data_IF_493453439524
#
_entry.id   IF_493453439524
#
_cell.length_a   1.000
_cell.length_b   1.000
_cell.length_c   1.000
_cell.angle_alpha   90.00
_cell.angle_beta   90.00
_cell.angle_gamma   90.00
#
_symmetry.space_group_name_H-M   'P 1'
#
loop_
_entity.id
_entity.type
_entity.pdbx_description
1 polymer ?
#
# COMPACT_ATOMS: atom_id res chain seq x y z
N UNK A 1 13.29 0.56 -12.32
CA UNK A 1 14.53 -0.06 -12.15
C UNK A 1 14.80 0.01 -10.58
N UNK A 2 14.33 -1.14 -10.02
CA UNK A 2 15.10 -1.85 -8.93
C UNK A 2 16.12 -2.98 -9.33
N UNK A 3 17.19 -2.63 -9.90
CA UNK A 3 18.00 -3.09 -10.66
C UNK A 3 18.93 -4.24 -9.66
N UNK A 4 18.93 -4.05 -8.52
CA UNK A 4 19.84 -5.10 -8.11
C UNK A 4 19.86 -5.19 -6.94
N UNK A 5 19.70 -6.99 -5.92
CA UNK A 5 19.65 -7.61 -4.89
C UNK A 5 20.93 -8.32 -4.72
N UNK A 6 21.31 -8.01 -4.35
CA UNK A 6 23.28 -8.20 -3.89
C UNK A 6 23.79 -8.58 -2.77
N UNK A 7 25.02 -9.24 -2.55
CA UNK A 7 25.51 -10.18 -1.28
C UNK A 7 26.65 -9.89 -1.42
N UNK A 8 26.65 -9.66 0.29
CA UNK A 8 28.41 -10.02 0.28
C UNK A 8 28.41 -10.99 2.32
N UNK A 9 29.26 -11.85 2.32
CA UNK A 9 30.03 -12.85 2.84
C UNK A 9 28.72 -13.00 4.02
N UNK A 10 28.05 -14.45 3.58
CA UNK A 10 27.12 -15.54 4.64
C UNK A 10 25.64 -16.04 3.83
N UNK A 11 26.04 -16.07 2.34
CA UNK A 11 25.14 -16.73 2.13
C UNK A 11 23.41 -15.87 1.73
N UNK A 12 23.24 -14.88 1.43
CA UNK A 12 21.84 -14.81 0.91
C UNK A 12 21.86 -15.02 -0.83
N UNK A 13 20.39 -15.48 -1.39
CA UNK A 13 20.49 -16.06 -2.67
C UNK A 13 20.05 -15.09 -3.21
N UNK A 14 20.11 -14.87 -4.66
CA UNK A 14 19.38 -13.79 -5.41
C UNK A 14 18.52 -14.36 -6.18
N UNK A 15 17.29 -13.89 -5.39
CA UNK A 15 16.02 -14.40 -6.61
C UNK A 15 16.06 -13.42 -7.63
N UNK A 16 16.04 -14.93 -8.87
CA UNK A 16 15.74 -14.59 -10.15
C UNK A 16 14.07 -14.72 -9.78
N UNK A 17 13.40 -13.86 -10.28
CA UNK A 17 11.88 -13.79 -10.34
C UNK A 17 11.13 -12.30 -10.38
N UNK A 18 10.04 -12.14 -10.09
CA UNK A 18 9.47 -10.94 -10.29
C UNK A 18 9.67 -10.04 -9.22
N UNK A 19 10.32 -8.98 -8.60
CA UNK A 19 10.66 -7.85 -7.89
C UNK A 19 9.71 -8.17 -6.43
N UNK A 20 8.12 -8.66 -7.37
CA UNK A 20 7.35 -8.93 -6.08
C UNK A 20 7.46 -9.99 -5.16
N UNK A 21 7.50 -11.07 -6.09
CA UNK A 21 7.65 -12.73 -5.35
C UNK A 21 9.24 -12.72 -4.63
N UNK A 22 10.25 -11.65 -4.82
CA UNK A 22 11.44 -11.85 -4.42
C UNK A 22 11.51 -10.81 -3.37
N UNK A 23 10.44 -10.22 -3.15
CA UNK A 23 10.64 -9.44 -1.54
C UNK A 23 9.71 -10.19 -0.43
N UNK A 24 8.85 -10.98 -0.23
CA UNK A 24 8.47 -11.53 0.52
C UNK A 24 9.70 -12.49 0.83
N UNK A 25 10.88 -13.04 0.22
CA UNK A 25 11.97 -13.71 0.72
C UNK A 25 13.02 -13.14 0.84
N UNK A 26 13.17 -11.85 0.60
CA UNK A 26 14.13 -10.67 0.40
C UNK A 26 14.71 -10.35 2.40
N UNK A 27 15.97 -10.21 2.61
CA UNK A 27 16.44 -9.92 4.03
C UNK A 27 16.22 -8.04 4.16
N UNK A 28 16.16 -7.68 2.77
CA UNK A 28 16.49 -6.32 2.61
C UNK A 28 16.41 -6.17 1.43
N UNK A 29 15.81 -4.89 1.16
CA UNK A 29 15.74 -4.51 -0.01
C UNK A 29 16.43 -3.29 -0.47
N UNK A 30 17.57 -3.12 -1.70
CA UNK A 30 18.43 -1.92 -2.11
C UNK A 30 17.21 -1.30 -3.37
N UNK A 31 17.81 0.08 -2.97
CA UNK A 31 17.25 1.17 -3.78
C UNK A 31 18.25 2.54 -3.44
N UNK A 32 18.17 2.36 -4.56
CA UNK A 32 19.22 4.02 -5.26
C UNK A 32 18.57 5.20 -4.60
N UNK A 33 16.99 4.75 -4.81
CA UNK A 33 15.79 6.19 -4.47
C UNK A 33 14.62 5.78 -3.98
N UNK A 34 14.28 5.94 -3.22
CA UNK A 34 12.59 5.38 -2.65
C UNK A 34 11.71 6.51 -3.49
N UNK A 35 11.31 5.08 -4.38
CA UNK A 35 9.97 5.63 -4.99
C UNK A 35 8.59 4.52 -4.97
N UNK A 36 7.81 5.37 -5.37
CA UNK A 36 6.55 4.70 -4.89
C UNK A 36 6.07 3.52 -5.99
N UNK A 37 6.89 2.31 -5.32
CA UNK A 37 6.36 0.99 -6.41
C UNK A 37 6.16 -0.20 -5.41
N UNK A 38 5.20 -1.17 -6.49
CA UNK A 38 4.83 -1.86 -5.68
C UNK A 38 6.00 -2.88 -4.41
N UNK A 39 6.90 -3.14 -5.01
CA UNK A 39 8.15 -3.92 -3.91
C UNK A 39 8.43 -3.03 -2.99
N UNK A 40 8.37 -1.60 -2.80
CA UNK A 40 8.57 -0.91 -1.61
C UNK A 40 7.90 -0.82 -0.71
N UNK A 41 6.26 -0.69 -1.54
CA UNK A 41 5.33 -0.89 0.11
C UNK A 41 5.16 -1.60 0.74
N UNK A 42 5.24 -3.32 -0.70
CA UNK A 42 5.52 -4.70 0.09
C UNK A 42 6.57 -5.04 1.29
N UNK A 43 7.78 -4.15 0.71
CA UNK A 43 9.32 -4.07 1.38
C UNK A 43 8.38 -3.59 3.12
N UNK A 44 7.84 -2.34 3.17
CA UNK A 44 7.44 -1.96 3.86
C UNK A 44 6.49 -2.55 4.84
N UNK A 45 5.70 -3.20 4.03
CA UNK A 45 4.20 -4.23 4.59
C UNK A 45 5.19 -4.92 5.68
N UNK A 46 6.13 -5.41 4.92
CA UNK A 46 6.56 -7.07 5.48
C UNK A 46 7.78 -7.00 6.90
N UNK A 47 7.95 -5.21 7.15
CA UNK A 47 8.78 -4.66 8.16
C UNK A 47 10.16 -5.36 7.71
N UNK A 48 10.37 -4.81 6.03
CA UNK A 48 12.08 -5.17 5.45
C UNK A 48 12.52 -3.97 5.46
N UNK A 49 14.12 -3.93 6.09
CA UNK A 49 14.92 -2.77 6.06
C UNK A 49 14.63 -2.21 4.33
N UNK A 50 14.80 -1.03 3.60
CA UNK A 50 14.91 -0.59 2.27
C UNK A 50 16.57 0.19 2.64
N UNK A 51 17.44 -0.42 1.83
CA UNK A 51 18.64 0.82 2.25
C UNK A 51 19.08 1.11 0.95
N UNK A 52 20.10 2.15 1.03
CA UNK A 52 21.04 2.61 -0.18
C UNK A 52 22.44 2.04 -0.45
N UNK A 53 22.83 1.99 -1.42
CA UNK A 53 23.78 1.36 -2.41
C UNK A 53 24.80 1.48 -1.55
N UNK A 54 25.02 2.78 -0.64
CA UNK A 54 26.08 2.50 0.43
C UNK A 54 25.88 1.84 1.50
N UNK A 55 25.07 1.11 1.92
CA UNK A 55 24.88 0.36 3.07
C UNK A 55 25.45 -0.88 2.64
N UNK A 56 24.93 -1.44 0.73
CA UNK A 56 25.46 -2.82 0.65
C UNK A 56 27.23 -2.76 0.05
N UNK A 57 27.64 -1.06 -0.32
CA UNK A 57 28.86 -1.21 -0.25
C UNK A 57 30.00 -1.34 0.96
N UNK A 58 29.14 -0.65 2.03
CA UNK A 58 30.10 -0.73 3.25
C UNK A 58 29.66 -2.45 3.50
N UNK A 59 29.01 -3.29 3.57
CA UNK A 59 28.81 -4.73 3.58
C UNK A 59 29.91 -5.53 3.17
N UNK A 60 30.28 -4.90 1.75
CA UNK A 60 30.90 -5.76 0.61
C UNK A 60 32.16 -5.72 0.97
N UNK A 61 33.07 -4.38 1.03
CA UNK A 61 34.10 -4.10 1.58
C UNK A 61 34.21 -4.56 3.07
N UNK A 62 33.69 -5.32 3.69
CA UNK A 62 34.22 -5.43 5.00
C UNK A 62 35.09 -6.62 5.08
N UNK A 63 36.85 -5.97 5.14
CA UNK A 63 37.64 -7.18 5.22
C UNK A 63 37.68 -7.84 6.42
N UNK A 64 36.96 -8.46 7.12
CA UNK A 64 37.22 -9.75 8.37
C UNK A 64 36.02 -9.32 9.51
N UNK A 65 35.73 -10.39 10.46
CA UNK A 65 34.86 -10.24 11.59
C UNK A 65 34.73 -9.58 12.33
N UNK A 66 35.34 -9.09 12.46
CA UNK A 66 35.83 -7.47 13.77
C UNK A 66 34.98 -5.90 13.59
N UNK A 67 34.57 -5.78 12.88
CA UNK A 67 33.91 -4.68 12.04
C UNK A 67 32.50 -5.35 12.30
N UNK A 68 31.27 -4.90 13.66
CA UNK A 68 29.80 -5.56 13.21
C UNK A 68 29.15 -4.82 11.76
N UNK A 69 28.38 -5.51 11.33
CA UNK A 69 27.98 -5.08 10.07
C UNK A 69 26.52 -3.41 10.39
N UNK A 70 26.81 -2.59 9.72
CA UNK A 70 26.02 -1.41 9.77
C UNK A 70 24.34 -2.12 9.67
N UNK A 71 23.84 -1.17 10.51
CA UNK A 71 22.54 -1.31 10.79
C UNK A 71 21.40 -1.38 9.66
N UNK A 72 21.03 -1.74 9.44
CA UNK A 72 20.01 -1.73 7.95
C UNK A 72 18.77 -1.42 8.17
N UNK A 73 18.30 -1.02 9.58
CA UNK A 73 17.10 -0.06 10.09
C UNK A 73 17.32 1.18 10.30
N UNK A 74 18.99 1.63 10.68
CA UNK A 74 19.22 2.75 10.88
C UNK A 74 18.82 3.88 9.51
N UNK A 75 18.56 5.07 9.83
CA UNK A 75 18.02 5.92 9.34
C UNK A 75 18.75 6.35 8.35
N UNK A 76 20.20 6.39 8.43
CA UNK A 76 21.82 6.45 7.62
C UNK A 76 21.90 5.44 6.51
N UNK A 77 20.69 4.27 6.59
CA UNK A 77 20.98 3.22 5.71
C UNK A 77 20.28 3.56 4.75
N UNK A 78 19.20 4.03 4.90
CA UNK A 78 18.14 4.26 3.74
C UNK A 78 18.77 4.76 2.35
N UNK A 79 17.72 4.92 1.57
CA UNK A 79 18.53 5.38 0.41
C UNK A 79 18.82 6.93 -0.03
N UNK A 80 19.47 7.44 -0.40
CA UNK A 80 19.83 8.95 -0.51
C UNK A 80 18.78 10.12 -0.80
N UNK A 81 18.11 9.04 -2.32
CA UNK A 81 16.88 10.52 -2.58
C UNK A 81 15.86 9.98 -2.21
N UNK A 82 14.84 10.63 -2.32
CA UNK A 82 13.54 10.51 -1.80
C UNK A 82 12.38 10.83 -2.97
N UNK A 83 11.61 9.88 -3.47
CA UNK A 83 10.96 10.48 -4.51
C UNK A 83 10.23 11.83 -4.14
N UNK A 84 9.53 13.09 -4.74
CA UNK A 84 9.27 13.48 -4.50
C UNK A 84 7.37 13.78 -4.62
N UNK A 85 6.86 12.35 -4.89
CA UNK A 85 5.25 11.49 -5.03
C UNK A 85 5.45 11.53 -3.54
N UNK A 86 6.41 10.96 -2.76
CA UNK A 86 5.98 11.04 -1.15
C UNK A 86 5.53 11.84 -0.17
N UNK A 87 6.06 13.24 -0.59
CA UNK A 87 5.76 14.25 -0.22
C UNK A 87 4.32 14.79 -0.55
N UNK A 88 4.39 14.65 -2.03
CA UNK A 88 2.70 14.93 -2.56
C UNK A 88 2.05 13.98 -1.89
N UNK A 89 1.70 12.59 -1.35
CA UNK A 89 0.88 11.59 -0.87
C UNK A 89 0.72 12.07 0.45
N UNK A 90 1.95 12.28 1.01
CA UNK A 90 1.52 12.22 2.49
C UNK A 90 1.48 14.02 3.24
N UNK A 91 2.23 14.73 2.52
CA UNK A 91 1.89 16.38 2.84
C UNK A 91 1.20 17.19 1.49
N UNK A 92 0.53 16.47 0.79
CA UNK A 92 0.03 17.51 -0.28
C UNK A 92 0.95 18.07 -0.77
N UNK A 93 1.48 18.21 -0.95
CA UNK A 93 2.86 18.86 -1.92
C UNK A 93 3.85 18.33 -2.17
N UNK A 94 4.43 18.10 -3.13
CA UNK A 94 5.94 17.59 -3.13
C UNK A 94 7.00 18.87 -3.39
N UNK A 95 6.57 19.77 -3.18
CA UNK A 95 7.76 20.84 -2.47
C UNK A 95 8.16 20.46 -1.30
N UNK A 96 7.22 20.04 0.04
CA UNK A 96 7.50 20.09 1.05
C UNK A 96 8.51 18.96 1.13
N UNK A 97 9.26 17.78 0.26
CA UNK A 97 9.86 16.97 0.40
C UNK A 97 11.01 17.72 1.42
N UNK A 98 11.49 18.31 1.71
CA UNK A 98 12.69 18.71 2.75
C UNK A 98 11.52 18.35 4.28
N UNK A 99 10.33 18.69 4.37
CA UNK A 99 9.67 18.37 5.45
C UNK A 99 9.50 16.87 5.75
N UNK A 100 9.35 16.00 5.04
CA UNK A 100 9.29 14.53 5.08
C UNK A 100 10.11 14.01 6.08
N UNK A 101 9.07 13.41 7.16
CA UNK A 101 9.96 12.52 7.99
C UNK A 101 10.29 11.50 7.56
N UNK A 102 11.53 10.63 7.37
CA UNK A 102 12.45 10.23 6.77
C UNK A 102 12.32 8.65 7.33
N UNK A 103 11.99 8.50 8.92
CA UNK A 103 11.70 7.57 9.79
C UNK A 103 10.34 6.72 9.52
N UNK A 104 9.45 7.62 8.41
CA UNK A 104 8.36 7.17 8.08
C UNK A 104 9.01 5.53 7.43
N UNK A 105 10.12 5.20 6.60
CA UNK A 105 10.22 4.66 5.57
C UNK A 105 11.32 3.56 6.75
N UNK A 106 11.67 3.41 7.54
CA UNK A 106 12.27 2.66 8.81
C UNK A 106 11.63 1.08 8.91
N UNK A 107 12.20 0.19 9.37
CA UNK A 107 11.04 -0.88 9.40
C UNK A 107 10.02 -0.85 10.62
N UNK A 108 8.81 -1.32 10.42
CA UNK A 108 7.78 -1.46 11.50
C UNK A 108 7.10 -2.17 11.30
N UNK A 109 6.97 -3.72 12.28
CA UNK A 109 6.42 -4.26 12.76
C UNK A 109 4.97 -4.47 12.87
N UNK A 110 4.22 -3.20 13.05
CA UNK A 110 2.80 -2.99 13.32
C UNK A 110 2.19 -3.20 11.33
N UNK A 111 3.05 -2.83 10.82
CA UNK A 111 2.45 -2.86 9.17
C UNK A 111 1.99 -4.44 8.80
N UNK A 112 2.71 -5.25 9.17
CA UNK A 112 2.09 -6.49 8.81
C UNK A 112 0.87 -7.32 9.70
N UNK A 113 0.08 -6.34 10.39
CA UNK A 113 -0.95 -6.72 10.86
C UNK A 113 -1.93 -5.25 10.45
N UNK A 114 -1.54 -4.23 9.89
CA UNK A 114 -1.89 -3.14 9.54
C UNK A 114 -3.33 -3.85 9.41
N UNK A 115 -3.80 -4.15 8.29
CA UNK A 115 -5.09 -4.63 7.68
C UNK A 115 -5.53 -6.03 7.83
N UNK A 116 -5.08 -6.56 9.48
CA UNK A 116 -5.70 -7.65 9.91
C UNK A 116 -7.15 -7.85 9.91
N UNK A 117 -7.98 -8.83 9.49
CA UNK A 117 -9.03 -8.62 9.70
C UNK A 117 -9.99 -7.89 8.50
N UNK A 118 -9.39 -6.80 7.20
CA UNK A 118 -9.74 -6.03 6.60
C UNK A 118 -9.79 -6.66 5.13
N UNK A 119 -11.26 -7.07 4.61
CA UNK A 119 -10.86 -7.11 3.04
C UNK A 119 -11.49 -5.90 2.40
N UNK A 120 -10.49 -5.48 1.25
CA UNK A 120 -10.00 -4.35 0.37
C UNK A 120 -10.90 -5.35 -0.87
N UNK A 121 -11.57 -4.73 -1.70
CA UNK A 121 -12.24 -5.06 -2.61
C UNK A 121 -12.19 -3.42 -3.48
N UNK A 122 -11.24 -4.39 -4.65
CA UNK A 122 -10.71 -3.54 -5.72
C UNK A 122 -11.97 -3.47 -6.96
N UNK A 123 -12.23 -2.16 -7.26
CA UNK A 123 -13.32 -2.31 -8.62
C UNK A 123 -12.58 -2.16 -10.15
N UNK A 124 -11.02 -1.67 -9.69
CA UNK A 124 -10.37 -1.51 -10.85
C UNK A 124 -9.51 -2.76 -11.28
N UNK A 125 -9.14 -3.58 -11.91
CA UNK A 125 -8.29 -4.79 -12.55
C UNK A 125 -6.77 -4.47 -12.24
N UNK A 126 -6.07 -3.28 -13.13
CA UNK A 126 -5.03 -2.83 -13.04
C UNK A 126 -4.40 -1.94 -11.31
N UNK A 127 -5.72 -1.66 -10.44
CA UNK A 127 -5.21 -1.55 -9.17
C UNK A 127 -5.51 -2.53 -8.61
N UNK A 128 -6.06 -3.92 -8.36
CA UNK A 128 -5.97 -4.50 -8.53
C UNK A 128 -4.78 -5.39 -8.34
N UNK A 129 -4.29 -5.68 -9.75
CA UNK A 129 -2.91 -6.52 -9.85
C UNK A 129 -1.84 -5.33 -9.02
N UNK A 130 -1.77 -3.74 -8.63
CA UNK A 130 -0.78 -4.08 -7.92
C UNK A 130 -1.18 -4.02 -6.57
N UNK A 131 -2.32 -3.65 -5.97
CA UNK A 131 -2.75 -4.34 -4.43
C UNK A 131 -2.18 -5.64 -3.87
N UNK A 132 -2.31 -6.42 -5.19
CA UNK A 132 -1.83 -7.63 -4.77
C UNK A 132 -0.52 -8.19 -4.19
N UNK A 133 0.17 -7.26 -4.54
CA UNK A 133 1.48 -7.31 -4.25
C UNK A 133 2.18 -6.67 -2.99
N UNK A 134 1.17 -6.26 -2.43
CA UNK A 134 1.63 -5.64 -0.68
C UNK A 134 0.70 -5.67 0.23
N UNK A 135 -1.17 -5.48 -0.01
CA UNK A 135 -2.20 -5.67 0.94
C UNK A 135 -2.01 -6.95 1.42
N UNK A 136 -1.85 -8.17 1.15
CA UNK A 136 -1.80 -9.66 1.80
C UNK A 136 -0.40 -9.48 2.46
N UNK A 137 0.45 -9.31 2.76
CA UNK A 137 1.40 -8.79 3.41
C UNK A 137 1.34 -7.52 4.56
N UNK A 138 0.30 -6.99 4.63
CA UNK A 138 -0.18 -6.43 5.88
C UNK A 138 -1.30 -6.95 6.49
N UNK A 139 -1.70 -8.10 6.18
CA UNK A 139 -2.56 -9.10 6.79
C UNK A 139 -3.56 -8.98 6.27
N UNK A 140 -4.29 -7.85 4.81
CA UNK A 140 -5.30 -7.48 4.79
C UNK A 140 -5.73 -8.68 3.81
N UNK A 141 -7.00 -9.26 3.10
CA UNK A 141 -7.76 -9.93 1.81
C UNK A 141 -8.18 -8.93 1.09
N UNK A 142 -7.50 -9.81 -0.57
CA UNK A 142 -8.04 -8.48 -1.27
C UNK A 142 -8.74 -9.56 -2.55
N UNK A 143 -10.10 -8.63 -3.13
CA UNK A 143 -10.58 -9.47 -3.74
C UNK A 143 -11.02 -8.24 -5.06
N UNK A 144 -11.44 -9.04 -6.26
CA UNK A 144 -11.51 -7.86 -7.40
C UNK A 144 -13.11 -8.30 -7.54
N UNK A 145 -14.14 -7.27 -7.49
CA UNK A 145 -15.61 -7.15 -7.40
C UNK A 145 -15.78 -5.82 -8.31
N UNK A 146 -15.61 -5.90 -9.98
CA UNK A 146 -15.79 -4.50 -10.30
C UNK A 146 -17.50 -3.83 -10.06
N UNK A 147 -17.58 -3.01 -10.52
CA UNK A 147 -18.77 -2.18 -10.39
C UNK A 147 -19.58 -2.75 -11.18
N UNK A 148 -20.89 -3.36 -11.54
CA UNK A 148 -21.72 -3.46 -12.38
C UNK A 148 -22.06 -2.91 -13.53
N UNK A 149 -21.56 -3.14 -14.44
CA UNK A 149 -22.09 -2.51 -15.61
C UNK A 149 -23.44 -1.48 -16.26
N UNK A 150 -24.45 -2.19 -15.34
CA UNK A 150 -25.79 -1.65 -15.32
C UNK A 150 -25.87 -0.80 -14.71
N UNK A 151 -25.00 -0.09 -13.61
CA UNK A 151 -24.62 0.95 -12.56
C UNK A 151 -24.18 2.06 -13.39
N UNK A 152 -23.32 1.67 -14.33
CA UNK A 152 -22.67 2.69 -15.53
C UNK A 152 -23.79 3.55 -16.42
N UNK A 153 -24.66 2.67 -16.69
CA UNK A 153 -25.72 3.29 -18.14
C UNK A 153 -26.93 3.97 -17.42
N UNK A 154 -27.32 3.56 -16.20
CA UNK A 154 -28.55 3.86 -15.01
C UNK A 154 -28.53 5.35 -15.05
N UNK A 155 -30.06 6.10 -15.39
CA UNK A 155 -30.07 7.12 -14.92
C UNK A 155 -29.88 7.19 -12.87
N UNK A 156 -29.91 8.00 -12.97
CA UNK A 156 -29.36 8.92 -11.24
C UNK A 156 -30.46 7.42 -10.42
N UNK A 157 -31.63 7.39 -10.69
CA UNK A 157 -32.65 6.88 -9.59
C UNK A 157 -32.75 5.43 -9.65
N UNK A 158 -31.94 4.54 -11.11
CA UNK A 158 -31.97 3.17 -11.10
C UNK A 158 -30.35 2.97 -10.81
N UNK A 159 -29.21 3.75 -10.72
CA UNK A 159 -28.26 3.43 -10.38
C UNK A 159 -28.10 2.56 -8.52
N UNK A 160 -29.04 3.04 -8.16
CA UNK A 160 -29.22 2.42 -6.41
C UNK A 160 -29.80 0.93 -6.63
N UNK A 161 -30.61 0.81 -7.40
CA UNK A 161 -31.36 -0.20 -7.12
C UNK A 161 -30.40 -1.44 -8.01
N UNK A 162 -29.54 -1.13 -9.24
CA UNK A 162 -28.32 -1.63 -9.55
C UNK A 162 -27.42 -2.31 -8.90
N UNK A 163 -26.79 -1.06 -7.69
CA UNK A 163 -25.91 -1.27 -6.85
C UNK A 163 -26.10 -2.03 -5.91
N UNK A 164 -27.80 -2.22 -5.15
CA UNK A 164 -28.02 -2.70 -4.34
C UNK A 164 -27.49 -4.63 -3.49
N UNK A 165 -27.03 -5.09 -4.53
CA UNK A 165 -26.90 -6.78 -4.29
C UNK A 165 -25.37 -6.53 -4.03
N UNK A 166 -24.97 -5.59 -4.59
CA UNK A 166 -23.35 -5.96 -4.89
C UNK A 166 -23.05 -4.99 -3.85
N UNK A 167 -23.33 -3.65 -2.83
CA UNK A 167 -23.35 -2.97 -2.08
C UNK A 167 -23.43 -4.00 -0.45
N UNK A 168 -24.84 -4.50 -0.63
CA UNK A 168 -25.13 -5.24 0.68
C UNK A 168 -24.16 -7.02 0.78
N UNK A 169 -23.52 -7.16 -0.48
CA UNK A 169 -22.51 -8.04 -0.03
C UNK A 169 -21.45 -7.62 0.45
N UNK A 170 -20.71 -6.26 -0.10
CA UNK A 170 -19.79 -5.51 0.73
C UNK A 170 -19.64 -4.95 1.43
N UNK A 171 -20.74 -4.62 2.24
CA UNK A 171 -21.75 -3.93 3.11
C UNK A 171 -19.99 -3.98 5.04
N UNK A 172 -19.45 -4.93 4.48
CA UNK A 172 -18.36 -4.83 5.67
C UNK A 172 -17.09 -4.50 5.18
N UNK A 173 -16.65 -4.59 3.65
CA UNK A 173 -15.73 -4.93 3.25
C UNK A 173 -15.06 -3.09 2.85
N UNK A 174 -13.45 -2.68 2.95
CA UNK A 174 -12.95 -1.74 2.20
C UNK A 174 -13.37 -1.81 0.72
N UNK A 175 -13.84 -1.01 -0.04
CA UNK A 175 -13.75 -1.05 -1.88
C UNK A 175 -12.75 0.57 -2.03
N UNK A 176 -11.71 -0.24 -2.46
CA UNK A 176 -10.72 0.62 -3.10
C UNK A 176 -10.69 0.84 -4.37
N UNK A 177 -10.08 1.92 -5.07
CA UNK A 177 -10.31 2.64 -6.20
C UNK A 177 -9.24 3.72 -6.44
N UNK A 178 -9.00 3.69 -7.17
CA UNK A 178 -7.98 5.47 -7.84
C UNK A 178 -8.63 6.27 -8.63
N UNK A 179 -8.21 6.96 -8.47
CA UNK A 179 -8.51 8.82 -9.83
C UNK A 179 -7.96 8.81 -10.68
N UNK A 180 -6.73 7.98 -11.15
CA UNK A 180 -5.68 8.09 -12.01
C UNK A 180 -6.50 7.20 -13.53
N UNK A 181 -7.07 6.27 -12.98
CA UNK A 181 -7.86 5.76 -13.83
C UNK A 181 -9.60 6.08 -14.00
N UNK A 182 -10.32 6.35 -15.12
CA UNK A 182 -11.83 6.84 -15.08
C UNK A 182 -12.14 5.36 -14.08
N UNK A 183 -13.22 6.04 -13.43
CA UNK A 183 -14.38 5.13 -12.14
C UNK A 183 -15.51 6.23 -12.25
N UNK A 184 -16.67 5.36 -12.32
CA UNK A 184 -18.57 5.65 -12.16
C UNK A 184 -18.48 6.52 -10.95
N UNK A 185 -17.65 7.63 -11.09
CA UNK A 185 -17.80 8.44 -9.65
C UNK A 185 -19.49 8.61 -8.89
N UNK A 186 -20.40 8.64 -9.94
CA UNK A 186 -21.90 8.69 -9.55
C UNK A 186 -22.09 6.98 -8.58
N UNK A 187 -21.31 6.30 -8.94
CA UNK A 187 -21.86 4.70 -8.47
C UNK A 187 -20.83 4.92 -7.08
N UNK A 188 -19.52 5.29 -7.22
CA UNK A 188 -18.91 5.63 -5.71
C UNK A 188 -19.63 6.75 -4.81
N UNK A 189 -20.36 7.75 -5.28
CA UNK A 189 -20.92 9.01 -4.84
C UNK A 189 -22.52 8.29 -3.73
N UNK A 190 -23.02 7.36 -4.36
CA UNK A 190 -23.82 6.38 -3.96
C UNK A 190 -23.70 5.46 -3.06
N UNK A 191 -22.64 4.55 -3.43
CA UNK A 191 -22.26 3.62 -2.32
C UNK A 191 -21.81 4.32 -0.88
N UNK A 192 -21.35 5.44 -1.28
CA UNK A 192 -20.66 5.94 0.08
C UNK A 192 -22.27 6.50 0.72
N UNK A 193 -22.56 7.49 -0.08
CA UNK A 193 -23.45 8.37 0.47
C UNK A 193 -25.05 7.64 0.73
N UNK A 194 -25.40 6.82 0.04
CA UNK A 194 -26.74 6.06 -0.06
C UNK A 194 -26.78 4.68 0.84
N UNK A 195 -25.57 4.03 0.93
CA UNK A 195 -25.42 2.58 1.21
C UNK A 195 -24.11 2.51 2.11
N UNK A 196 -24.02 3.35 2.91
CA UNK A 196 -22.70 3.21 3.60
C UNK A 196 -21.79 2.48 3.56
N UNK A 197 -21.43 2.41 2.40
CA UNK A 197 -20.26 1.23 1.80
C UNK A 197 -18.64 2.33 1.86
N UNK A 198 -17.73 1.92 3.09
CA UNK A 198 -16.77 1.86 2.63
C UNK A 198 -15.71 2.26 1.78
N UNK A 199 -16.10 3.91 1.35
CA UNK A 199 -14.62 3.47 -0.37
C UNK A 199 -13.33 4.43 0.51
N UNK A 200 -12.77 3.86 -0.41
CA UNK A 200 -10.66 4.53 -0.09
C UNK A 200 -9.97 4.80 -1.28
N UNK A 201 -9.36 5.76 -1.15
CA UNK A 201 -8.89 6.04 -2.39
C UNK A 201 -6.83 5.19 -2.38
N UNK A 202 -6.75 5.09 -3.65
CA UNK A 202 -5.55 4.13 -3.35
C UNK A 202 -4.90 5.19 -2.51
N UNK A 203 -4.66 6.43 -2.91
CA UNK A 203 -3.56 7.35 -1.87
C UNK A 203 -4.02 7.00 -0.27
N UNK A 204 -4.83 6.81 0.54
CA UNK A 204 -5.38 6.55 1.62
C UNK A 204 -4.98 5.28 2.07
N UNK A 205 -4.60 4.42 1.02
CA UNK A 205 -4.12 2.81 1.32
C UNK A 205 -2.49 2.51 1.49
N UNK A 206 -1.73 3.59 0.61
CA UNK A 206 -0.49 3.62 0.90
C UNK A 206 -0.57 4.95 1.84
N UNK A 207 -0.85 5.85 2.60
CA UNK A 207 -0.74 6.93 3.35
C UNK A 207 -0.99 5.46 4.77
N UNK A 208 -1.84 4.99 5.00
CA UNK A 208 -2.40 3.93 6.28
C UNK A 208 -0.78 3.20 6.36
N UNK A 209 -0.34 2.53 5.22
CA UNK A 209 0.49 1.59 5.31
C UNK A 209 1.82 2.26 5.90
N UNK A 210 2.48 3.56 5.33
CA UNK A 210 3.42 4.48 5.65
C UNK A 210 3.15 4.79 7.35
N UNK A 211 2.28 5.07 7.38
CA UNK A 211 1.77 5.85 8.60
C UNK A 211 1.46 5.04 9.96
N UNK A 212 1.25 3.75 9.42
CA UNK A 212 1.00 2.71 10.41
C UNK A 212 -0.34 3.15 11.06
N UNK A 213 -1.22 3.52 10.55
CA UNK A 213 -2.72 4.62 10.63
C UNK A 213 -3.54 3.47 10.36
N UNK A 214 -4.58 2.77 10.92
CA UNK A 214 -5.74 1.69 10.98
C UNK A 214 -6.78 3.09 10.53
N UNK A 215 -6.62 3.79 10.56
CA UNK A 215 -7.99 4.57 9.89
C UNK A 215 -8.58 3.87 8.57
N UNK A 216 -8.62 2.50 8.21
CA UNK A 216 -8.87 2.01 7.23
C UNK A 216 -9.63 1.27 7.53
N UNK A 217 -9.89 0.49 8.54
CA UNK A 217 -10.72 -0.26 9.57
C UNK A 217 -12.31 -0.11 9.76
N UNK A 218 -12.76 -0.57 8.69
CA UNK A 218 -14.53 0.03 9.20
C UNK A 218 -14.67 -0.18 9.99
N UNK A 219 -15.10 1.17 10.64
CA UNK A 219 -15.81 0.46 12.85
C UNK A 219 -17.57 0.63 11.89
N UNK A 220 -17.70 -0.81 12.50
CA UNK A 220 -19.32 -1.21 12.49
C UNK A 220 -20.30 -0.52 13.41
N UNK A 221 -19.91 1.22 13.74
CA UNK A 221 -20.23 2.24 14.59
C UNK A 221 -21.12 3.04 13.60
N UNK A 222 -20.37 3.27 12.62
CA UNK A 222 -20.38 4.04 11.50
C UNK A 222 -21.74 3.78 10.56
N UNK A 223 -21.75 2.32 10.11
CA UNK A 223 -23.01 1.94 9.37
C UNK A 223 -24.41 2.20 10.57
N UNK A 224 -24.52 2.04 11.27
CA UNK A 224 -25.79 2.02 11.83
C UNK A 224 -26.18 3.97 12.33
N UNK A 225 -25.26 4.67 11.43
CA UNK A 225 -25.65 6.19 11.86
C UNK A 225 -25.97 6.95 10.79
N UNK A 226 -26.37 6.48 9.91
CA UNK A 226 -27.65 6.86 8.15
C UNK A 226 -28.22 6.02 8.32
N UNK A 227 -28.95 5.09 9.04
CA UNK A 227 -30.76 4.64 8.42
C UNK A 227 -31.33 5.76 9.12
N UNK A 228 -31.95 6.64 7.96
CA UNK A 228 -33.09 7.14 8.47
C UNK A 228 -34.14 6.21 8.83
N UNK A 229 -34.87 7.02 10.19
CA UNK A 229 -35.96 6.14 10.75
C UNK A 229 -37.03 5.97 9.68
N UNK A 230 -38.01 5.41 9.38
CA UNK A 230 -39.25 5.28 8.23
C UNK A 230 -40.10 6.17 8.66
#
# INVERSE_FOLDING_TARGET
>A
DVTDVVHASGSYRVAVGSAEENVARAHVVVAMKLKLLSPIVAALCLGRPIVGPEHFRATAHRTGPKVPPPDPASETALPPEIDPMWAELLLGDKKRLPELDRTLFLPRVERARLLEGVTVVCIQDELHKELRSYVPHAGGRLEFDPIPPTAASARTSSVREALQPWATRHAKHVVAFTTIVAVNQTALDVLRASMGVATVDYTDIIRCIVNVDASLVPDPRRASAGAPAL
#
